data_IF_099228345021
#
_entry.id   IF_099228345021
#
_cell.length_a   1.000
_cell.length_b   1.000
_cell.length_c   1.000
_cell.angle_alpha   90.00
_cell.angle_beta   90.00
_cell.angle_gamma   90.00
#
_symmetry.space_group_name_H-M   'P 1'
#
loop_
_entity.id
_entity.type
_entity.pdbx_description
1 polymer ?
#
# COMPACT_ATOMS: atom_id res chain seq x y z
N UNK A 1 -2.12 -15.90 -2.01
CA UNK A 1 -2.46 -15.62 -0.78
C UNK A 1 -1.93 -14.13 -0.23
N UNK A 2 -3.80 -13.77 0.48
CA UNK A 2 -3.71 -12.78 1.22
C UNK A 2 -2.88 -12.71 1.88
N UNK A 3 -2.50 -10.90 2.56
CA UNK A 3 -1.47 -10.95 3.36
C UNK A 3 -2.08 -9.61 3.77
N UNK A 4 -2.28 -9.32 5.20
CA UNK A 4 -2.57 -7.80 5.31
C UNK A 4 -1.95 -7.18 6.27
N UNK A 5 -1.40 -5.97 6.23
CA UNK A 5 -0.56 -5.51 7.24
C UNK A 5 -1.01 -3.69 7.59
N UNK A 6 -0.52 -3.85 8.89
CA UNK A 6 -1.25 -1.88 9.31
C UNK A 6 -0.14 -1.32 8.43
N UNK A 7 -0.66 -0.08 8.50
CA UNK A 7 0.20 0.72 8.02
C UNK A 7 1.52 1.01 8.10
N UNK A 8 1.63 0.67 9.30
CA UNK A 8 3.03 1.09 9.72
C UNK A 8 4.25 -0.58 9.83
N UNK A 9 3.03 -1.42 10.06
CA UNK A 9 4.04 -3.35 9.42
C UNK A 9 4.49 -2.73 8.04
N UNK A 10 3.55 -1.95 7.14
CA UNK A 10 4.01 -2.23 5.62
C UNK A 10 4.93 -1.38 5.29
N UNK A 11 4.74 0.10 5.82
CA UNK A 11 6.19 0.33 6.26
C UNK A 11 7.18 -0.11 5.99
N UNK A 12 7.58 -0.77 7.59
CA UNK A 12 8.16 -1.41 7.80
C UNK A 12 9.41 -2.07 6.91
N UNK A 13 8.13 -2.59 5.66
CA UNK A 13 9.15 -3.68 4.94
C UNK A 13 9.87 -2.82 3.94
N UNK A 14 9.99 -1.98 3.85
CA UNK A 14 10.53 -0.83 3.19
C UNK A 14 9.95 -0.61 1.80
N UNK A 15 8.48 -1.11 1.22
CA UNK A 15 7.85 -1.03 0.36
C UNK A 15 8.03 0.39 -0.17
N UNK A 16 7.24 1.45 1.27
CA UNK A 16 7.11 2.85 1.11
C UNK A 16 7.16 3.53 2.40
N UNK A 17 7.04 4.64 2.59
CA UNK A 17 7.42 5.71 3.48
C UNK A 17 6.23 5.41 4.38
N UNK A 18 5.84 5.39 5.67
CA UNK A 18 4.53 5.75 6.08
C UNK A 18 3.93 6.92 5.58
N UNK A 19 4.59 7.87 5.52
CA UNK A 19 3.31 8.69 5.25
C UNK A 19 2.92 9.36 3.95
N UNK A 20 3.60 8.46 3.10
CA UNK A 20 2.88 7.70 1.84
C UNK A 20 1.74 7.34 1.86
N UNK A 21 1.44 6.26 2.64
CA UNK A 21 0.84 5.33 2.83
C UNK A 21 -0.17 5.68 3.64
N UNK A 22 -0.07 6.64 4.23
CA UNK A 22 -0.87 7.65 5.08
C UNK A 22 -1.82 8.07 3.92
N UNK A 23 -0.93 8.80 2.83
CA UNK A 23 -1.73 9.58 1.61
C UNK A 23 -2.67 8.82 1.21
N UNK A 24 -2.12 7.53 0.59
CA UNK A 24 -2.76 6.58 0.12
C UNK A 24 -4.25 5.71 0.02
N UNK A 25 -4.24 6.03 1.70
CA UNK A 25 -5.31 5.45 2.56
C UNK A 25 -6.29 6.70 2.40
N UNK A 26 -5.83 7.66 2.66
CA UNK A 26 -6.76 9.07 2.98
C UNK A 26 -6.99 9.28 1.36
N UNK A 27 -6.66 8.84 0.80
CA UNK A 27 -6.97 9.32 -1.17
C UNK A 27 -8.15 8.27 -1.15
N UNK A 28 -7.96 6.93 -0.62
CA UNK A 28 -8.85 6.18 -0.86
C UNK A 28 -8.26 5.12 -2.12
N UNK A 29 -7.36 5.11 -2.38
CA UNK A 29 -6.03 4.59 -3.34
C UNK A 29 -5.68 3.58 -3.17
N UNK A 30 -5.43 2.85 -1.93
CA UNK A 30 -4.68 2.04 -0.89
C UNK A 30 -5.39 1.34 -0.74
N UNK A 31 -5.32 0.01 -1.58
CA UNK A 31 -5.41 -1.81 -1.31
C UNK A 31 -5.87 -2.46 0.22
N UNK A 32 -6.56 -2.57 0.65
CA UNK A 32 -6.86 -3.30 1.72
C UNK A 32 -8.31 -3.16 2.59
N UNK A 33 -8.65 -3.15 3.50
CA UNK A 33 -9.93 -2.71 3.87
C UNK A 33 -9.43 -2.00 5.94
N UNK A 34 -10.71 -1.92 5.76
CA UNK A 34 -10.75 -0.89 7.27
C UNK A 34 -11.48 -1.93 8.28
N UNK A 35 -10.67 -1.77 9.39
CA UNK A 35 -11.49 -2.46 10.25
C UNK A 35 -11.46 -2.01 11.56
N UNK A 36 -12.28 -0.99 11.84
CA UNK A 36 -12.74 -0.42 13.53
C UNK A 36 -11.75 0.29 13.43
N UNK A 37 -10.60 0.89 14.12
CA UNK A 37 -9.85 2.27 14.30
C UNK A 37 -8.77 1.74 13.33
N UNK A 38 -8.58 0.91 12.86
CA UNK A 38 -7.25 0.54 11.61
C UNK A 38 -7.56 -0.12 10.48
N UNK A 39 -6.76 0.64 9.54
CA UNK A 39 -6.71 0.12 8.21
C UNK A 39 -5.46 -0.55 8.16
N UNK A 40 -5.87 -1.94 7.43
CA UNK A 40 -5.28 -3.14 7.09
C UNK A 40 -5.12 -3.15 5.32
N UNK A 41 -3.87 -3.16 5.57
CA UNK A 41 -3.16 -2.78 3.29
C UNK A 41 -2.79 -4.34 2.92
N UNK A 42 -3.76 -4.50 1.52
CA UNK A 42 -3.56 -5.94 1.13
C UNK A 42 -2.22 -5.71 0.24
N UNK A 43 -1.25 -6.08 0.96
CA UNK A 43 0.31 -6.09 0.46
C UNK A 43 0.85 -6.54 -0.87
N UNK A 44 0.27 -7.62 -0.79
CA UNK A 44 0.31 -8.41 -2.31
C UNK A 44 -0.37 -7.51 -3.17
N UNK A 45 -1.79 -6.70 -2.80
CA UNK A 45 -2.10 -6.06 -3.79
C UNK A 45 -1.27 -4.95 -4.26
N UNK A 46 -0.68 -4.31 -2.90
CA UNK A 46 -0.12 -3.06 -2.98
C UNK A 46 0.99 -3.30 -4.03
N UNK A 47 2.10 -4.14 -3.69
CA UNK A 47 2.73 -4.61 -4.38
C UNK A 47 3.00 -4.83 -5.69
N UNK A 48 1.79 -5.42 -6.17
CA UNK A 48 1.31 -5.29 -7.93
C UNK A 48 0.77 -3.99 -8.55
N UNK A 49 0.31 -3.03 -7.40
CA UNK A 49 -0.12 -1.83 -8.00
C UNK A 49 1.02 -1.03 -8.23
N UNK A 50 1.82 -1.36 -7.59
CA UNK A 50 3.24 -0.43 -7.74
C UNK A 50 3.99 -0.71 -8.67
N UNK A 51 4.41 -2.13 -9.03
CA UNK A 51 4.90 -2.97 -10.16
C UNK A 51 4.12 -2.20 -11.21
N UNK A 52 3.09 -2.58 -11.73
CA UNK A 52 2.42 -2.14 -12.48
C UNK A 52 2.69 -0.20 -13.04
N UNK A 53 2.36 0.70 -11.89
CA UNK A 53 2.35 1.87 -12.28
C UNK A 53 3.85 1.97 -12.33
N UNK A 54 5.49 1.17 -11.67
CA UNK A 54 6.35 2.11 -12.52
C UNK A 54 6.82 1.22 -13.41
N UNK A 55 5.66 0.36 -14.16
CA UNK A 55 6.24 0.01 -15.54
C UNK A 55 5.60 1.37 -16.71
N UNK A 56 4.44 1.63 -15.75
CA UNK A 56 3.90 2.39 -16.79
C UNK A 56 4.99 3.69 -16.99
N UNK A 57 5.22 3.80 -16.09
CA UNK A 57 5.97 5.35 -15.86
C UNK A 57 7.72 4.84 -16.34
N UNK A 58 7.96 3.91 -16.48
CA UNK A 58 9.34 3.88 -16.94
C UNK A 58 9.60 5.10 -18.37
N UNK A 59 10.03 5.83 -18.19
CA UNK A 59 9.96 6.89 -19.49
C UNK A 59 11.30 6.55 -19.82
N UNK A 60 12.15 6.47 -20.43
CA UNK A 60 13.23 6.44 -20.42
C UNK A 60 13.90 7.42 -20.87
#
# INVERSE_FOLDING_TARGET
MLEFRTIRQTAATGILPEYRLRLMVAEGICPGIKTGNRFLINVPALAEMLDAKSRKEVKS
#
